data_IF_901198277410
#
_entry.id   IF_901198277410
#
_cell.length_a   1.000
_cell.length_b   1.000
_cell.length_c   1.000
_cell.angle_alpha   90.00
_cell.angle_beta   90.00
_cell.angle_gamma   90.00
#
_symmetry.space_group_name_H-M   'P 1'
#
loop_
_entity.id
_entity.type
_entity.pdbx_description
1 polymer ?
#
# COMPACT_ATOMS: atom_id res chain seq x y z
N UNK A 1 -27.15 -14.04 14.48
CA UNK A 1 -25.95 -14.64 14.41
C UNK A 1 -25.13 -14.12 15.35
N UNK A 2 -24.57 -14.69 15.97
CA UNK A 2 -23.19 -13.93 17.08
C UNK A 2 -22.20 -14.34 16.84
N UNK A 3 -21.18 -13.62 16.26
CA UNK A 3 -19.76 -14.19 16.26
C UNK A 3 -19.34 -14.03 17.97
N UNK A 4 -18.53 -15.46 17.74
CA UNK A 4 -18.09 -16.28 18.54
C UNK A 4 -16.93 -15.27 19.42
N UNK A 5 -15.61 -14.34 18.29
CA UNK A 5 -14.60 -14.00 18.53
C UNK A 5 -14.63 -12.68 17.64
N UNK A 6 -14.87 -11.44 18.64
CA UNK A 6 -13.79 -10.62 17.26
C UNK A 6 -13.11 -10.43 16.83
N UNK A 7 -13.26 -10.35 15.17
CA UNK A 7 -12.18 -10.40 14.34
C UNK A 7 -12.40 -8.76 14.25
N UNK A 8 -10.84 -8.33 13.86
CA UNK A 8 -10.16 -7.20 13.37
C UNK A 8 -10.78 -6.59 11.85
N UNK A 9 -11.95 -7.18 11.68
CA UNK A 9 -12.40 -7.36 10.40
C UNK A 9 -13.76 -6.41 10.75
N UNK A 10 -13.68 -5.18 9.93
CA UNK A 10 -15.31 -5.09 9.83
C UNK A 10 -15.24 -4.69 7.88
N UNK A 11 -16.83 -5.47 7.28
CA UNK A 11 -17.00 -5.51 6.74
C UNK A 11 -17.88 -4.30 5.97
N UNK A 12 -18.02 -3.52 6.51
CA UNK A 12 -19.15 -2.40 6.37
C UNK A 12 -17.86 -0.92 6.09
N UNK A 13 -16.40 -1.21 6.37
CA UNK A 13 -15.67 -0.39 6.05
C UNK A 13 -14.42 -0.74 5.07
N UNK A 14 -14.30 -0.29 3.99
CA UNK A 14 -13.77 -0.41 2.11
C UNK A 14 -12.25 -0.32 3.15
N UNK A 15 -11.18 -1.29 3.17
CA UNK A 15 -10.12 -1.21 3.67
C UNK A 15 -8.76 -1.94 2.66
N UNK A 16 -7.84 -1.07 2.85
CA UNK A 16 -6.60 -1.68 1.77
C UNK A 16 -5.72 -2.57 2.78
N UNK A 17 -4.73 -3.26 2.71
CA UNK A 17 -4.17 -4.51 2.75
C UNK A 17 -2.99 -3.90 3.09
N UNK A 18 -2.00 -3.73 4.04
CA UNK A 18 -0.56 -3.48 3.93
C UNK A 18 0.62 -4.30 3.39
N UNK A 19 0.93 -4.07 2.59
CA UNK A 19 2.05 -5.26 1.93
C UNK A 19 3.03 -5.80 2.36
N UNK A 20 3.53 -5.50 4.08
CA UNK A 20 4.48 -6.22 5.15
C UNK A 20 3.65 -6.31 5.84
N UNK A 21 3.00 -5.77 6.82
CA UNK A 21 2.29 -6.01 8.09
C UNK A 21 1.03 -7.24 7.78
N UNK A 22 0.67 -7.07 6.39
CA UNK A 22 -0.90 -7.70 6.17
C UNK A 22 -2.29 -7.52 7.06
N UNK A 23 -1.85 -6.07 7.85
CA UNK A 23 -3.33 -5.16 8.62
C UNK A 23 -4.26 -4.70 7.55
N UNK A 24 -5.06 -4.82 7.69
CA UNK A 24 -6.30 -3.79 7.30
C UNK A 24 -5.22 -2.45 7.47
N UNK A 25 -5.66 -1.63 6.38
CA UNK A 25 -5.89 -0.17 6.35
C UNK A 25 -7.06 0.59 6.11
N UNK A 26 -7.65 0.98 6.75
CA UNK A 26 -9.25 1.74 6.70
C UNK A 26 -9.01 2.95 5.69
N UNK A 27 -10.45 3.26 5.27
CA UNK A 27 -10.20 4.57 4.40
C UNK A 27 -10.08 5.35 5.73
N UNK A 28 -9.37 6.59 5.88
CA UNK A 28 -8.57 7.33 6.61
C UNK A 28 -7.53 7.57 7.49
N UNK A 29 -6.67 6.20 7.67
CA UNK A 29 -5.45 6.31 8.35
C UNK A 29 -4.28 6.65 7.09
N UNK A 30 -3.51 7.36 8.08
CA UNK A 30 -2.25 7.80 6.82
C UNK A 30 -1.73 6.38 6.12
N UNK A 31 -1.82 6.67 4.57
CA UNK A 31 -1.23 5.91 4.00
C UNK A 31 -0.20 6.13 2.87
N UNK A 32 0.97 5.31 3.19
CA UNK A 32 2.21 5.67 2.14
C UNK A 32 2.14 4.77 0.83
N UNK A 33 2.51 4.66 -0.10
CA UNK A 33 2.19 4.11 -1.71
C UNK A 33 3.36 3.97 -2.48
N UNK A 34 4.00 2.75 -2.40
CA UNK A 34 5.08 2.84 -3.31
C UNK A 34 4.80 2.92 -4.52
N UNK A 35 5.85 4.13 -5.21
CA UNK A 35 4.98 5.30 -6.51
C UNK A 35 5.75 4.53 -7.86
N UNK A 36 6.81 2.86 -7.51
CA UNK A 36 6.82 2.92 -9.03
C UNK A 36 5.81 2.02 -9.76
N UNK A 37 5.49 0.65 -9.45
CA UNK A 37 4.46 -0.26 -10.59
C UNK A 37 3.57 -0.91 -9.10
N UNK A 38 4.06 -1.01 -7.84
CA UNK A 38 3.42 -1.99 -7.31
C UNK A 38 2.04 -1.44 -6.64
N UNK A 39 2.41 0.18 -6.73
CA UNK A 39 0.64 1.29 -5.98
C UNK A 39 0.47 0.14 -4.47
N UNK A 40 0.86 -0.83 -3.82
CA UNK A 40 0.84 -0.88 -3.01
C UNK A 40 0.83 0.11 -1.33
N UNK A 41 -0.20 -0.24 -0.32
CA UNK A 41 -0.13 0.84 0.33
C UNK A 41 0.76 0.58 1.38
N UNK A 42 0.89 1.03 2.62
CA UNK A 42 2.06 0.77 3.54
C UNK A 42 1.34 1.44 4.65
N UNK A 43 1.80 1.35 6.06
CA UNK A 43 1.63 1.82 6.87
C UNK A 43 2.22 2.93 6.40
N UNK A 44 2.26 4.04 7.25
CA UNK A 44 3.11 5.55 7.37
C UNK A 44 4.82 4.58 8.17
N UNK A 45 4.20 4.20 9.03
CA UNK A 45 5.87 3.61 9.85
C UNK A 45 6.81 2.76 9.22
N UNK A 46 6.54 2.80 7.94
CA UNK A 46 7.63 1.43 6.66
C UNK A 46 7.77 2.66 5.89
N UNK A 47 8.18 3.72 5.85
CA UNK A 47 8.25 4.61 4.89
C UNK A 47 9.55 4.88 5.20
N UNK A 48 10.57 5.23 3.80
CA UNK A 48 11.89 4.76 3.75
C UNK A 48 12.58 3.54 4.17
N UNK A 49 11.69 2.38 4.21
CA UNK A 49 12.09 0.30 3.92
C UNK A 49 11.49 0.08 2.61
N UNK A 50 12.70 -0.87 1.86
CA UNK A 50 12.30 -1.38 0.50
C UNK A 50 10.91 -1.86 0.70
N UNK A 51 9.99 -1.92 -0.37
CA UNK A 51 8.97 -2.72 -0.39
C UNK A 51 9.05 -4.24 -0.59
N UNK A 52 8.33 -4.81 0.42
CA UNK A 52 8.64 -6.18 0.16
C UNK A 52 8.12 -7.01 -1.07
N UNK A 53 6.99 -6.01 -1.56
CA UNK A 53 6.28 -6.61 -2.95
C UNK A 53 7.02 -6.70 -4.08
N UNK A 54 7.56 -5.39 -4.37
CA UNK A 54 8.36 -5.71 -5.65
C UNK A 54 10.11 -5.77 -5.41
N UNK A 55 10.78 -5.61 -3.77
CA UNK A 55 11.89 -5.67 -3.48
C UNK A 55 12.72 -4.54 -4.37
N UNK A 56 12.48 -3.29 -4.74
CA UNK A 56 13.30 -2.69 -5.82
C UNK A 56 13.05 -1.08 -5.72
N UNK A 57 11.80 -0.80 -4.89
CA UNK A 57 11.83 0.19 -4.57
C UNK A 57 11.63 0.57 -2.88
N UNK A 58 12.00 1.79 -2.73
CA UNK A 58 11.81 2.31 -1.38
C UNK A 58 10.17 3.01 -1.25
N UNK A 59 9.70 2.67 -0.26
CA UNK A 59 8.02 3.03 -0.01
C UNK A 59 8.39 4.90 0.32
N UNK A 60 7.20 5.18 -0.08
CA UNK A 60 7.39 7.07 -0.02
C UNK A 60 8.29 7.60 -1.02
N UNK A 61 9.15 7.08 -1.49
CA UNK A 61 10.15 7.49 -2.76
C UNK A 61 9.30 8.77 -4.18
N UNK A 62 9.87 9.57 -4.31
CA UNK A 62 9.41 10.27 -5.62
C UNK A 62 10.01 9.85 -6.51
N UNK A 63 9.31 9.04 -7.50
CA UNK A 63 8.98 8.62 -8.77
C UNK A 63 8.47 9.00 -10.00
N UNK A 64 9.16 9.27 -11.45
CA UNK A 64 8.72 9.76 -12.54
C UNK A 64 7.43 9.10 -13.00
N UNK A 65 7.23 7.64 -12.51
CA UNK A 65 6.14 7.35 -13.16
C UNK A 65 6.89 5.77 -13.80
N UNK A 66 5.86 5.30 -14.23
CA UNK A 66 6.03 4.11 -15.33
C UNK A 66 6.13 4.68 -16.69
N UNK A 67 7.25 5.13 -17.55
CA UNK A 67 7.79 5.23 -18.67
C UNK A 67 8.00 3.42 -19.56
N UNK A 68 6.70 3.43 -20.56
CA UNK A 68 6.83 2.21 -21.21
C UNK A 68 6.60 2.42 -22.74
N UNK A 69 6.30 3.32 -23.01
CA UNK A 69 6.09 3.89 -24.17
C UNK A 69 7.00 5.62 -24.91
N UNK A 70 7.77 5.59 -26.10
CA UNK A 70 7.96 6.21 -26.48
C UNK A 70 6.48 7.69 -26.74
N UNK A 71 5.69 7.40 -26.50
CA UNK A 71 4.39 8.77 -26.51
C UNK A 71 4.42 9.63 -24.93
N UNK A 72 4.87 8.68 -24.09
CA UNK A 72 5.22 9.30 -22.30
C UNK A 72 6.64 10.02 -22.42
N UNK A 73 7.28 9.94 -23.78
CA UNK A 73 8.93 10.67 -23.49
C UNK A 73 8.47 12.46 -24.74
N UNK A 74 7.85 13.41 -23.96
CA UNK A 74 8.02 14.53 -25.24
C UNK A 74 9.46 14.82 -25.41
#
# INVERSE_FOLDING_TARGET
MTDKSQLNYDFRNPFVICGATHVPIYRGQKDVSCPYYCSSRFVATQEGQFCTVCDLAVVGADASGLLCSPSQVR
#
